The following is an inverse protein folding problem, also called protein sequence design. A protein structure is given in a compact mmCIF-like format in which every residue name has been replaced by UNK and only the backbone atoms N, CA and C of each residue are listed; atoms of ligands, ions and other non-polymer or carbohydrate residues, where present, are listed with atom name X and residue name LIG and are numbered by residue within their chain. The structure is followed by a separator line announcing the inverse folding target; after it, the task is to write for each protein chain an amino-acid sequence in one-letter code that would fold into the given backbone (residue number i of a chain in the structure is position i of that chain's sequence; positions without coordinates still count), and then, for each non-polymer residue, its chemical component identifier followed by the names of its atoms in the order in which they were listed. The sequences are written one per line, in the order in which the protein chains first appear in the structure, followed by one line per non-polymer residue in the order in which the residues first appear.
data_IF_265921239500
#
_entry.id   IF_265921239500
#
_cell.length_a   1.000
_cell.length_b   1.000
_cell.length_c   1.000
_cell.angle_alpha   90.00
_cell.angle_beta   90.00
_cell.angle_gamma   90.00
#
_symmetry.space_group_name_H-M   'P 1'
#
loop_
_entity.id
_entity.type
_entity.pdbx_description
1 polymer ?
#
# COMPACT_ATOMS: atom_id res chain seq x y z
N UNK A 1 -34.70 15.34 23.76
CA UNK A 1 -35.18 14.01 23.80
C UNK A 1 -34.03 13.46 22.57
N UNK A 2 -33.99 12.08 22.50
CA UNK A 2 -32.62 11.44 21.64
C UNK A 2 -34.02 11.29 20.21
N UNK A 3 -33.35 11.59 19.40
CA UNK A 3 -33.77 11.67 17.94
C UNK A 3 -34.01 10.04 17.77
N UNK A 4 -35.06 9.81 17.10
CA UNK A 4 -35.88 8.31 16.82
C UNK A 4 -35.12 8.02 15.14
N UNK A 5 -34.69 7.09 15.18
CA UNK A 5 -33.85 6.16 14.27
C UNK A 5 -34.92 5.52 12.94
N UNK A 6 -35.57 6.42 11.97
CA UNK A 6 -36.72 6.05 11.13
C UNK A 6 -36.45 5.83 9.63
N UNK A 7 -35.14 6.09 9.72
CA UNK A 7 -34.68 6.14 8.15
C UNK A 7 -34.17 4.87 8.30
N UNK A 8 -34.14 4.32 6.97
CA UNK A 8 -33.69 2.73 6.38
C UNK A 8 -32.45 2.78 5.49
N UNK A 9 -31.26 2.12 5.38
CA UNK A 9 -30.55 1.37 4.48
C UNK A 9 -30.23 0.51 4.14
N UNK A 10 -30.51 0.32 2.61
CA UNK A 10 -30.42 -1.34 2.60
C UNK A 10 -29.08 -1.74 2.04
N UNK A 11 -28.52 -2.86 2.21
CA UNK A 11 -27.08 -2.91 1.99
C UNK A 11 -27.33 -4.44 1.00
N UNK A 12 -27.45 -4.78 -0.18
CA UNK A 12 -26.84 -5.86 -0.64
C UNK A 12 -25.46 -6.37 -0.83
N UNK A 13 -25.44 -7.73 -0.20
CA UNK A 13 -24.42 -8.63 -0.03
C UNK A 13 -24.18 -9.93 -0.55
N UNK A 14 -22.86 -10.61 -0.94
CA UNK A 14 -23.01 -12.00 -1.37
C UNK A 14 -22.68 -12.65 0.39
N UNK A 15 -22.71 -13.95 0.05
CA UNK A 15 -22.74 -14.89 1.21
C UNK A 15 -21.24 -14.40 2.23
N UNK A 16 -19.92 -14.27 1.11
CA UNK A 16 -18.27 -14.17 1.40
C UNK A 16 -18.68 -12.88 2.40
N UNK A 17 -19.46 -11.69 1.35
CA UNK A 17 -19.06 -10.43 2.20
C UNK A 17 -19.98 -10.35 3.60
N UNK A 18 -20.94 -10.68 3.81
CA UNK A 18 -21.75 -11.07 4.78
C UNK A 18 -20.64 -11.53 5.95
N UNK A 19 -20.43 -12.76 5.61
CA UNK A 19 -19.18 -13.52 6.64
C UNK A 19 -18.12 -12.52 6.83
N UNK A 20 -17.56 -12.03 6.40
CA UNK A 20 -16.66 -10.75 6.69
C UNK A 20 -16.99 -9.80 7.24
N UNK A 21 -18.19 -8.99 7.21
CA UNK A 21 -18.23 -8.41 7.63
C UNK A 21 -18.82 -8.58 9.64
N UNK A 22 -19.24 -9.77 9.66
CA UNK A 22 -19.45 -10.58 11.01
C UNK A 22 -18.35 -10.58 11.62
N UNK A 23 -17.19 -11.36 11.18
CA UNK A 23 -15.73 -11.09 11.63
C UNK A 23 -15.02 -10.01 12.06
N UNK A 24 -15.07 -9.03 11.14
CA UNK A 24 -14.97 -8.00 11.46
C UNK A 24 -15.44 -7.10 12.94
N UNK A 25 -16.76 -7.34 12.43
CA UNK A 25 -17.56 -6.76 14.01
C UNK A 25 -17.30 -7.54 15.54
N UNK A 26 -17.26 -8.38 15.14
CA UNK A 26 -16.75 -9.62 16.54
C UNK A 26 -15.69 -9.39 16.57
N UNK A 27 -14.21 -9.56 16.00
CA UNK A 27 -13.29 -8.68 15.97
C UNK A 27 -13.07 -7.27 16.48
N UNK A 28 -13.96 -6.53 16.71
CA UNK A 28 -13.83 -5.53 17.08
C UNK A 28 -14.84 -5.38 18.75
N UNK A 29 -15.42 -6.52 18.77
CA UNK A 29 -16.30 -6.68 20.30
C UNK A 29 -17.38 -5.69 19.98
N UNK A 30 -17.85 -5.78 18.97
CA UNK A 30 -19.46 -5.22 18.65
C UNK A 30 -20.11 -6.14 18.23
N UNK A 31 -21.17 -6.05 19.15
CA UNK A 31 -22.43 -7.61 18.94
C UNK A 31 -23.43 -7.29 18.32
N UNK A 32 -23.65 -5.78 18.02
CA UNK A 32 -24.99 -5.41 16.63
C UNK A 32 -24.43 -4.96 15.55
N UNK A 33 -24.96 -5.74 14.50
CA UNK A 33 -24.23 -5.82 12.85
C UNK A 33 -24.88 -4.11 12.94
N UNK A 34 -26.09 -3.68 13.36
CA UNK A 34 -27.03 -2.10 12.75
C UNK A 34 -25.63 -1.40 13.32
N UNK A 35 -25.35 -1.57 14.86
CA UNK A 35 -24.67 -0.65 15.38
C UNK A 35 -23.03 -1.07 14.70
N UNK A 36 -22.30 -2.16 14.16
CA UNK A 36 -21.34 -1.88 13.30
C UNK A 36 -21.45 -1.12 11.72
N UNK A 37 -22.13 -1.56 11.19
CA UNK A 37 -22.52 -1.02 10.00
C UNK A 37 -22.65 1.01 10.30
N UNK A 38 -23.67 0.75 10.85
CA UNK A 38 -23.64 2.38 11.67
C UNK A 38 -22.30 2.97 11.79
N UNK A 39 -21.38 2.29 13.02
CA UNK A 39 -19.99 3.28 13.22
C UNK A 39 -19.26 2.87 12.05
N UNK A 40 -19.08 2.08 10.87
CA UNK A 40 -18.36 2.20 9.81
C UNK A 40 -19.09 3.33 9.00
N UNK A 41 -20.59 3.47 8.87
CA UNK A 41 -20.57 4.58 7.93
C UNK A 41 -20.70 5.91 8.54
N UNK A 42 -20.86 6.37 9.78
CA UNK A 42 -20.13 7.32 10.21
C UNK A 42 -18.57 7.97 10.71
N UNK A 43 -18.42 7.08 11.13
CA UNK A 43 -16.95 7.38 11.86
C UNK A 43 -16.33 6.37 11.41
N UNK A 44 -16.76 5.91 10.03
CA UNK A 44 -15.10 4.90 9.73
C UNK A 44 -14.48 6.01 8.28
N UNK A 45 -13.13 5.59 8.94
CA UNK A 45 -12.19 6.28 7.73
C UNK A 45 -12.28 5.68 6.11
N UNK A 46 -12.65 6.92 5.33
CA UNK A 46 -12.33 6.25 4.08
C UNK A 46 -11.09 6.87 3.67
N UNK A 47 -9.64 5.97 3.65
CA UNK A 47 -8.69 6.18 3.49
C UNK A 47 -8.72 5.89 2.59
N UNK A 48 -8.35 7.09 1.32
CA UNK A 48 -8.10 7.53 -0.01
C UNK A 48 -6.45 7.63 -0.23
N UNK A 49 -5.81 6.21 -0.25
CA UNK A 49 -4.22 6.50 -0.15
C UNK A 49 -3.46 6.54 -1.70
N UNK A 50 -3.92 7.88 -2.27
CA UNK A 50 -2.78 8.28 -3.65
C UNK A 50 -1.17 7.96 -3.50
N UNK A 51 -0.79 6.78 -3.47
CA UNK A 51 0.36 6.32 -3.13
C UNK A 51 1.22 6.94 -4.55
N UNK A 52 1.27 7.99 -5.07
CA UNK A 52 1.63 8.38 -6.51
C UNK A 52 3.61 8.19 -6.08
N UNK A 53 4.29 8.16 -5.12
CA UNK A 53 5.73 8.27 -4.17
C UNK A 53 5.70 6.80 -4.74
N UNK A 54 4.82 5.34 -4.45
CA UNK A 54 4.96 3.97 -4.31
C UNK A 54 5.23 4.05 -6.40
N UNK A 55 4.39 4.34 -6.53
CA UNK A 55 4.57 4.01 -8.46
C UNK A 55 6.30 4.64 -9.11
N UNK A 56 6.67 6.10 -8.32
CA UNK A 56 8.08 6.55 -8.38
C UNK A 56 8.98 5.64 -8.46
N UNK A 57 8.71 5.12 -6.81
CA UNK A 57 9.74 3.52 -6.38
C UNK A 57 9.71 2.50 -7.09
N UNK A 58 8.61 1.86 -7.81
CA UNK A 58 8.79 0.90 -8.67
C UNK A 58 9.06 1.06 -10.09
N UNK A 59 9.10 2.64 -10.52
CA UNK A 59 10.06 2.98 -11.99
C UNK A 59 11.06 2.91 -11.67
N UNK A 60 11.58 3.75 -10.42
CA UNK A 60 12.83 3.55 -9.89
C UNK A 60 13.89 2.43 -10.29
N UNK A 61 12.82 1.60 -9.44
CA UNK A 61 13.23 -0.54 -9.05
C UNK A 61 13.69 -0.99 -10.41
N UNK A 62 12.54 -0.75 -11.53
CA UNK A 62 12.59 -1.24 -12.67
C UNK A 62 13.97 -0.50 -13.65
N UNK A 63 13.89 0.34 -13.33
CA UNK A 63 15.67 1.20 -14.32
C UNK A 63 16.83 0.42 -13.20
N UNK A 64 16.69 0.16 -12.69
CA UNK A 64 18.01 -0.51 -11.50
C UNK A 64 17.94 -1.60 -12.33
N UNK A 65 17.16 -2.44 -11.50
CA UNK A 65 17.43 -3.69 -12.31
C UNK A 65 17.21 -4.17 -13.90
N UNK A 66 16.97 -3.27 -14.47
CA UNK A 66 17.09 -2.94 -16.23
C UNK A 66 18.82 -3.20 -16.40
N UNK A 67 19.11 -1.87 -15.83
CA UNK A 67 20.71 -1.53 -15.47
C UNK A 67 21.85 -2.99 -15.10
N UNK A 68 21.36 -3.23 -13.95
CA UNK A 68 21.44 -4.68 -13.48
C UNK A 68 21.98 -5.98 -14.60
N UNK A 69 20.49 -6.10 -14.96
CA UNK A 69 20.83 -7.19 -16.29
C UNK A 69 21.99 -7.01 -16.82
N UNK A 70 21.89 -5.29 -17.72
CA UNK A 70 23.27 -5.21 -18.58
C UNK A 70 24.92 -5.25 -18.25
N UNK A 71 24.82 -4.68 -17.09
CA UNK A 71 26.25 -5.13 -16.17
C UNK A 71 26.50 -6.93 -16.00
N UNK A 72 25.70 -7.61 -15.78
CA UNK A 72 25.91 -8.70 -15.98
C UNK A 72 25.78 -9.27 -17.21
N UNK A 73 25.23 -8.97 -18.04
CA UNK A 73 25.35 -9.28 -19.40
C UNK A 73 26.49 -8.68 -19.85
N UNK A 74 27.23 -7.57 -19.62
CA UNK A 74 28.66 -6.91 -20.10
C UNK A 74 29.49 -7.80 -19.35
N UNK A 75 29.33 -7.84 -17.97
CA UNK A 75 30.73 -8.91 -17.48
C UNK A 75 30.51 -10.28 -17.80
N UNK A 76 29.59 -10.97 -18.18
CA UNK A 76 29.48 -12.13 -19.23
C UNK A 76 30.38 -12.42 -20.32
N UNK A 77 30.40 -11.11 -21.10
CA UNK A 77 30.60 -11.15 -22.36
C UNK A 77 31.58 -10.50 -22.55
N UNK A 78 32.36 -9.26 -21.51
CA UNK A 78 33.88 -8.90 -21.78
C UNK A 78 34.67 -9.19 -20.96
N UNK A 79 33.83 -9.65 -19.56
CA UNK A 79 35.13 -9.75 -18.42
C UNK A 79 35.18 -8.64 -17.55
N UNK A 80 34.97 -7.54 -17.90
CA UNK A 80 35.07 -6.44 -17.45
C UNK A 80 33.75 -5.66 -16.92
N UNK A 81 33.79 -4.78 -15.99
CA UNK A 81 32.87 -3.92 -15.04
C UNK A 81 33.55 -2.75 -14.32
N UNK A 82 33.17 -1.63 -15.44
CA UNK A 82 33.74 -0.60 -15.31
C UNK A 82 33.25 0.04 -13.48
N UNK A 83 34.27 0.60 -12.71
CA UNK A 83 33.95 1.26 -11.24
C UNK A 83 33.10 2.68 -11.99
N UNK A 84 32.86 3.13 -12.56
CA UNK A 84 31.76 4.04 -12.82
C UNK A 84 30.27 3.99 -13.20
N UNK A 85 30.47 2.50 -13.25
CA UNK A 85 29.08 1.73 -13.94
C UNK A 85 28.14 1.48 -12.87
N UNK A 86 29.34 0.73 -11.70
CA UNK A 86 28.40 0.47 -10.35
C UNK A 86 28.38 1.44 -9.29
N UNK A 87 29.14 2.36 -9.49
CA UNK A 87 28.73 3.83 -8.94
C UNK A 87 27.78 4.51 -9.36
N UNK A 88 27.13 4.43 -10.45
CA UNK A 88 26.25 4.93 -11.28
C UNK A 88 24.81 4.49 -10.62
N UNK A 89 24.57 3.07 -10.34
CA UNK A 89 23.96 1.83 -9.76
C UNK A 89 23.86 2.11 -8.50
N UNK A 90 24.78 2.43 -7.76
CA UNK A 90 24.98 2.07 -6.14
C UNK A 90 24.09 3.83 -6.27
N UNK A 91 24.14 4.68 -6.65
CA UNK A 91 23.84 5.96 -6.31
C UNK A 91 22.20 6.34 -6.27
N UNK A 92 21.83 5.35 -7.28
CA UNK A 92 20.33 5.03 -7.66
C UNK A 92 19.53 3.98 -6.70
N UNK A 93 20.53 2.95 -6.14
CA UNK A 93 19.97 2.30 -5.26
C UNK A 93 19.73 3.04 -3.33
N UNK A 94 20.31 4.29 -3.69
CA UNK A 94 20.71 4.80 -2.41
C UNK A 94 19.54 5.98 -2.22
N UNK A 95 18.78 6.29 -3.96
CA UNK A 95 17.65 7.13 -4.00
C UNK A 95 16.91 6.44 -3.83
N UNK A 96 16.84 4.86 -4.01
CA UNK A 96 15.18 4.12 -4.05
C UNK A 96 15.40 3.74 -2.24
N UNK A 97 16.41 3.56 -1.73
CA UNK A 97 16.42 3.36 -0.46
C UNK A 97 15.97 4.49 0.52
N UNK A 98 16.04 6.15 0.17
CA UNK A 98 15.85 7.03 0.83
C UNK A 98 14.18 7.49 0.33
N UNK A 99 13.85 7.04 -0.94
CA UNK A 99 12.37 7.20 -0.80
C UNK A 99 11.51 6.19 -0.47
N UNK A 100 11.80 5.17 0.13
CA UNK A 100 11.66 4.13 0.19
C UNK A 100 11.18 4.23 1.98
N UNK A 101 12.41 5.16 2.39
CA UNK A 101 11.85 5.58 4.31
C UNK A 101 11.18 6.55 4.04
N UNK A 102 10.89 7.19 3.15
CA UNK A 102 10.03 8.52 3.43
C UNK A 102 8.81 7.98 2.79
N UNK A 103 8.57 7.06 2.18
CA UNK A 103 6.70 6.48 2.12
C UNK A 103 7.13 5.52 3.49
N UNK A 104 7.55 5.11 3.85
CA UNK A 104 7.81 4.31 5.32
C UNK A 104 7.16 4.72 6.30
N UNK A 105 8.10 6.13 6.51
CA UNK A 105 7.65 7.26 7.78
C UNK A 105 6.02 7.54 7.92
N UNK A 106 5.82 7.95 6.22
CA UNK A 106 4.55 8.73 6.24
C UNK A 106 3.62 7.78 6.43
N UNK A 107 3.61 6.58 5.97
CA UNK A 107 2.75 5.25 6.39
C UNK A 107 2.83 5.17 7.92
N UNK A 108 3.87 5.08 8.89
CA UNK A 108 3.67 4.80 10.04
C UNK A 108 3.15 5.84 10.70
N UNK A 109 2.74 7.18 10.21
CA UNK A 109 2.31 7.93 11.27
C UNK A 109 0.23 8.52 10.67
N UNK A 110 0.29 7.29 9.77
CA UNK A 110 -1.15 6.98 9.33
C UNK A 110 -1.68 6.13 10.63
#
# INVERSE_FOLDING_TARGET
MREKRDEIIILRTTKAEKNRIYEKMLGMGIRSLSAYIRKMALDGYCLHLDLKELRRMAYLLQMCSNNLNQYAKAANENGRVYAADMEDLRQRLDELIDIGRQILSRLAEL
#
